data_IF_213516876067
#
_entry.id   IF_213516876067
#
_cell.length_a   1.000
_cell.length_b   1.000
_cell.length_c   1.000
_cell.angle_alpha   90.00
_cell.angle_beta   90.00
_cell.angle_gamma   90.00
#
_symmetry.space_group_name_H-M   'P 1'
#
loop_
_entity.id
_entity.type
_entity.pdbx_description
1 polymer ?
#
# COMPACT_ATOMS: atom_id res chain seq x y z
N UNK A 1 23.20 -22.48 8.59
CA UNK A 1 24.43 -21.73 7.59
C UNK A 1 24.67 -20.83 8.37
N UNK A 2 25.76 -20.07 8.78
CA UNK A 2 26.24 -19.20 9.86
C UNK A 2 26.38 -17.07 8.89
N UNK A 3 26.59 -16.64 9.66
CA UNK A 3 26.55 -15.29 8.74
C UNK A 3 27.70 -15.14 7.85
N UNK A 4 29.32 -16.00 8.63
CA UNK A 4 30.23 -15.80 7.08
C UNK A 4 29.88 -16.77 6.10
N UNK A 5 29.42 -17.80 6.38
CA UNK A 5 29.14 -19.13 5.17
C UNK A 5 27.90 -17.88 4.45
N UNK A 6 26.72 -17.67 4.65
CA UNK A 6 26.19 -16.45 3.97
C UNK A 6 27.07 -15.52 2.81
N UNK A 7 27.43 -15.18 3.59
CA UNK A 7 27.89 -13.39 2.77
C UNK A 7 29.43 -14.49 1.85
N UNK A 8 29.92 -15.44 2.61
CA UNK A 8 30.41 -16.29 1.45
C UNK A 8 30.02 -16.67 -0.39
N UNK A 9 28.96 -17.91 0.37
CA UNK A 9 27.79 -17.94 -0.92
C UNK A 9 27.31 -16.80 -1.59
N UNK A 10 27.24 -15.54 -1.31
CA UNK A 10 26.46 -14.34 -1.71
C UNK A 10 27.79 -13.58 -2.76
N UNK A 11 28.70 -13.64 -2.41
CA UNK A 11 30.18 -13.36 -2.78
C UNK A 11 30.42 -14.57 -3.96
N UNK A 12 30.55 -16.16 -4.02
CA UNK A 12 30.31 -17.03 -5.01
C UNK A 12 29.28 -16.35 -5.95
N UNK A 13 28.14 -16.17 -5.73
CA UNK A 13 26.92 -15.96 -6.48
C UNK A 13 26.95 -14.97 -7.68
N UNK A 14 27.62 -13.84 -6.63
CA UNK A 14 27.85 -12.23 -7.24
C UNK A 14 29.20 -12.67 -8.42
N UNK A 15 30.63 -13.55 -7.89
CA UNK A 15 31.75 -13.90 -8.76
C UNK A 15 31.05 -14.73 -9.94
N UNK A 16 30.67 -16.05 -9.90
CA UNK A 16 29.97 -16.62 -10.94
C UNK A 16 29.07 -16.09 -11.79
N UNK A 17 28.30 -14.56 -11.57
CA UNK A 17 27.47 -14.21 -12.11
C UNK A 17 28.35 -13.05 -13.12
N UNK A 18 29.15 -12.77 -12.32
CA UNK A 18 30.67 -12.15 -13.26
C UNK A 18 30.74 -12.91 -14.42
N UNK A 19 31.22 -14.04 -14.16
CA UNK A 19 32.26 -14.98 -14.89
C UNK A 19 31.28 -15.70 -15.96
N UNK A 20 30.28 -15.67 -15.83
CA UNK A 20 29.29 -15.97 -17.09
C UNK A 20 28.56 -15.13 -17.48
N UNK A 21 29.06 -13.65 -17.23
CA UNK A 21 28.41 -12.63 -18.41
C UNK A 21 29.77 -12.51 -19.03
N UNK A 22 30.85 -13.26 -19.29
CA UNK A 22 32.15 -12.58 -20.05
C UNK A 22 32.66 -14.11 -21.08
N UNK A 23 31.37 -15.29 -20.49
CA UNK A 23 31.62 -16.26 -21.27
C UNK A 23 30.29 -16.11 -22.57
N UNK A 24 30.81 -17.28 -23.65
CA UNK A 24 29.55 -17.35 -24.45
C UNK A 24 28.58 -17.95 -23.80
N UNK A 25 27.38 -17.37 -24.51
CA UNK A 25 25.51 -16.95 -24.10
C UNK A 25 25.49 -18.33 -24.11
N UNK A 26 25.88 -19.29 -23.65
CA UNK A 26 25.24 -21.15 -23.51
C UNK A 26 24.97 -21.02 -22.28
N UNK A 27 23.27 -21.45 -22.25
CA UNK A 27 22.27 -21.94 -20.70
C UNK A 27 23.20 -22.68 -19.67
N UNK A 28 24.40 -23.79 -20.40
CA UNK A 28 24.93 -24.47 -19.49
C UNK A 28 26.28 -24.53 -19.25
N UNK A 29 26.44 -22.87 -18.88
CA UNK A 29 27.86 -22.64 -18.63
C UNK A 29 28.46 -23.28 -17.12
N UNK A 30 29.19 -23.96 -16.94
CA UNK A 30 29.42 -24.02 -15.42
C UNK A 30 29.67 -22.87 -14.05
N UNK A 31 29.92 -21.54 -14.85
CA UNK A 31 29.70 -20.14 -13.89
C UNK A 31 28.02 -20.03 -13.77
N UNK A 32 27.35 -20.38 -14.78
CA UNK A 32 25.77 -20.59 -14.57
C UNK A 32 25.56 -21.37 -13.76
N UNK A 33 25.93 -23.17 -13.17
CA UNK A 33 25.27 -23.90 -12.97
C UNK A 33 25.78 -23.31 -11.54
N UNK A 34 27.50 -22.73 -11.13
CA UNK A 34 27.57 -22.18 -9.80
C UNK A 34 26.89 -21.28 -9.32
N UNK A 35 26.33 -20.46 -10.04
CA UNK A 35 25.78 -18.95 -9.78
C UNK A 35 24.15 -19.23 -9.02
N UNK A 36 23.53 -20.72 -9.69
CA UNK A 36 22.29 -21.12 -9.29
C UNK A 36 22.56 -21.89 -8.10
N UNK A 37 23.40 -23.15 -7.84
CA UNK A 37 23.41 -23.42 -6.99
C UNK A 37 23.98 -22.96 -5.27
N UNK A 38 24.42 -21.62 -5.58
CA UNK A 38 24.74 -20.39 -4.71
C UNK A 38 23.93 -20.07 -4.30
N UNK A 39 22.57 -19.42 -5.39
CA UNK A 39 21.47 -19.16 -5.11
C UNK A 39 20.64 -19.56 -4.27
N UNK A 40 20.41 -20.63 -4.58
CA UNK A 40 19.33 -21.83 -3.99
C UNK A 40 20.12 -22.14 -2.73
N UNK A 41 21.52 -22.76 -2.19
CA UNK A 41 21.61 -22.26 -1.17
C UNK A 41 21.53 -20.98 0.11
N UNK A 42 21.19 -19.83 -0.77
CA UNK A 42 21.21 -19.00 0.08
C UNK A 42 19.44 -18.74 0.28
N UNK A 43 18.45 -19.49 -0.50
CA UNK A 43 17.10 -19.43 -0.15
C UNK A 43 17.24 -20.46 0.89
N UNK A 44 17.60 -21.63 1.77
CA UNK A 44 17.90 -22.44 2.74
C UNK A 44 18.34 -21.74 3.75
N UNK A 45 19.04 -20.31 3.89
CA UNK A 45 18.99 -19.61 5.01
C UNK A 45 18.23 -19.60 6.12
N UNK A 46 18.59 -19.49 7.20
CA UNK A 46 17.48 -19.18 7.90
C UNK A 46 16.70 -17.26 8.02
N UNK A 47 15.54 -17.46 7.92
CA UNK A 47 14.70 -16.53 7.94
C UNK A 47 15.24 -14.73 8.73
N UNK A 48 16.07 -15.27 10.13
CA UNK A 48 16.29 -14.16 11.11
C UNK A 48 17.45 -13.71 10.14
N UNK A 49 18.10 -14.77 9.94
CA UNK A 49 19.95 -14.43 9.11
C UNK A 49 20.02 -13.57 8.00
N UNK A 50 18.91 -13.76 7.11
CA UNK A 50 18.36 -13.64 5.77
C UNK A 50 17.77 -11.75 6.09
N UNK A 51 16.87 -11.54 6.86
CA UNK A 51 16.33 -10.00 7.21
C UNK A 51 17.76 -9.41 8.37
N UNK A 52 18.61 -9.87 8.42
CA UNK A 52 19.84 -9.03 8.90
C UNK A 52 20.55 -8.83 8.09
N UNK A 53 20.83 -9.43 7.15
CA UNK A 53 22.34 -9.12 6.46
C UNK A 53 21.75 -8.85 4.66
N UNK A 54 20.27 -9.28 5.03
CA UNK A 54 19.71 -8.27 3.49
C UNK A 54 20.13 -6.58 3.36
N UNK A 55 19.95 -5.79 4.31
CA UNK A 55 19.63 -4.56 4.82
C UNK A 55 21.44 -3.78 4.63
N UNK A 56 22.57 -4.92 4.49
CA UNK A 56 23.80 -4.52 4.18
C UNK A 56 23.66 -3.99 3.00
N UNK A 57 24.54 -2.73 2.70
CA UNK A 57 24.77 -2.16 1.66
C UNK A 57 25.27 -2.81 0.11
N UNK A 58 26.22 -3.99 0.56
CA UNK A 58 26.99 -4.87 -0.01
C UNK A 58 25.84 -5.77 -1.09
N UNK A 59 25.03 -6.49 -0.07
CA UNK A 59 24.25 -7.40 -0.72
C UNK A 59 22.50 -6.61 -1.07
N UNK A 60 22.53 -5.33 -0.97
CA UNK A 60 21.76 -4.12 -1.35
C UNK A 60 22.20 -3.84 -2.52
N UNK A 61 23.38 -3.63 -2.79
CA UNK A 61 23.68 -2.83 -4.40
C UNK A 61 24.46 -4.18 -5.32
N UNK A 62 24.35 -5.58 -4.80
CA UNK A 62 24.67 -6.40 -5.75
C UNK A 62 23.25 -7.35 -6.57
N UNK A 63 22.05 -7.34 -5.58
CA UNK A 63 20.91 -7.71 -6.25
C UNK A 63 20.84 -7.04 -7.77
N UNK A 64 20.87 -5.64 -8.19
CA UNK A 64 20.38 -4.99 -9.23
C UNK A 64 21.61 -6.18 -10.24
N UNK A 65 22.56 -6.77 -10.35
CA UNK A 65 23.82 -7.17 -11.03
C UNK A 65 23.12 -8.65 -11.19
N UNK A 66 22.15 -9.81 -10.01
CA UNK A 66 21.65 -10.59 -10.41
C UNK A 66 20.52 -11.04 -11.16
N UNK A 67 19.52 -9.66 -10.95
CA UNK A 67 17.98 -9.19 -11.25
C UNK A 67 18.19 -9.14 -13.14
N UNK A 68 19.08 -8.07 -12.96
CA UNK A 68 18.99 -7.67 -15.07
C UNK A 68 20.32 -8.25 -15.55
N UNK A 69 20.71 -10.00 -15.07
CA UNK A 69 21.21 -10.62 -15.86
C UNK A 69 21.25 -10.94 -16.94
N UNK A 70 22.24 -11.28 -18.57
CA UNK A 70 21.57 -11.82 -19.54
C UNK A 70 21.19 -12.86 -19.52
N UNK A 71 21.46 -13.79 -18.48
CA UNK A 71 21.55 -15.39 -18.85
C UNK A 71 19.76 -15.23 -17.92
N UNK A 72 18.87 -16.25 -18.77
CA UNK A 72 17.09 -16.20 -17.99
C UNK A 72 17.66 -17.12 -16.65
N UNK A 73 18.16 -17.94 -16.70
CA UNK A 73 18.18 -19.05 -15.40
C UNK A 73 18.78 -18.38 -14.43
N UNK A 74 19.72 -17.36 -14.18
CA UNK A 74 20.46 -16.40 -13.04
C UNK A 74 19.23 -15.25 -13.16
N UNK A 75 18.60 -14.77 -13.92
CA UNK A 75 18.13 -13.54 -13.70
C UNK A 75 16.65 -14.30 -13.06
N UNK A 76 15.95 -15.68 -13.70
CA UNK A 76 14.82 -15.86 -13.03
C UNK A 76 14.77 -16.10 -11.38
N UNK A 77 16.17 -16.65 -10.77
CA UNK A 77 16.56 -17.57 -9.40
C UNK A 77 16.93 -16.01 -9.02
N UNK A 78 17.47 -15.26 -8.85
CA UNK A 78 17.70 -13.86 -8.51
C UNK A 78 16.45 -13.19 -8.10
N UNK A 79 15.61 -13.57 -8.71
CA UNK A 79 14.12 -12.66 -8.67
C UNK A 79 13.60 -13.57 -7.82
N UNK A 80 13.29 -14.79 -7.52
CA UNK A 80 12.96 -15.61 -6.75
C UNK A 80 13.56 -15.17 -5.40
N UNK A 81 14.92 -15.65 -4.90
CA UNK A 81 15.71 -15.29 -4.00
C UNK A 81 14.93 -13.84 -3.51
N UNK A 82 15.25 -12.48 -4.63
CA UNK A 82 15.25 -11.56 -3.61
C UNK A 82 13.98 -11.21 -3.31
N UNK A 83 12.83 -11.71 -4.15
CA UNK A 83 11.04 -11.52 -3.48
C UNK A 83 11.08 -12.20 -2.34
N UNK A 84 11.37 -13.20 -2.19
CA UNK A 84 11.49 -14.02 -1.30
C UNK A 84 11.77 -13.23 0.02
N UNK A 85 13.51 -12.24 0.21
CA UNK A 85 14.21 -11.68 1.50
C UNK A 85 13.14 -10.85 1.45
N UNK A 86 12.79 -9.83 0.84
CA UNK A 86 11.73 -8.53 0.21
C UNK A 86 10.46 -8.84 1.30
N UNK A 87 10.18 -10.41 1.37
CA UNK A 87 8.57 -10.59 1.74
C UNK A 87 9.22 -10.74 3.61
N UNK A 88 10.50 -11.57 3.92
CA UNK A 88 10.85 -11.33 4.87
C UNK A 88 10.88 -9.82 5.84
N UNK A 89 11.41 -8.91 5.16
CA UNK A 89 11.59 -7.85 5.49
C UNK A 89 10.56 -7.17 5.65
N UNK A 90 9.53 -6.86 4.78
CA UNK A 90 8.23 -6.59 4.65
C UNK A 90 7.28 -7.39 6.36
N UNK A 91 7.49 -8.79 6.70
CA UNK A 91 6.64 -9.26 7.36
C UNK A 91 7.46 -9.12 9.41
N UNK A 92 8.49 -9.10 9.04
CA UNK A 92 9.27 -8.49 10.18
C UNK A 92 9.08 -7.01 10.65
N UNK A 93 8.61 -6.32 10.45
CA UNK A 93 8.58 -4.76 10.41
C UNK A 93 7.42 -4.34 11.17
N UNK A 94 6.31 -5.56 11.31
CA UNK A 94 5.27 -5.12 11.69
C UNK A 94 4.77 -5.45 12.71
N UNK A 95 6.35 -6.47 13.77
CA UNK A 95 5.81 -6.25 15.43
C UNK A 95 6.62 -5.31 16.06
N UNK A 96 7.04 -4.01 15.39
CA UNK A 96 7.83 -3.16 16.45
C UNK A 96 6.59 -1.93 16.71
N UNK A 97 5.92 -1.81 15.79
CA UNK A 97 4.78 -0.24 15.68
C UNK A 97 3.78 -0.23 16.46
N UNK A 98 3.43 -1.12 17.73
CA UNK A 98 2.46 -0.85 18.38
C UNK A 98 2.86 -0.14 19.73
N UNK A 99 3.29 0.92 19.83
CA UNK A 99 3.48 1.83 21.38
C UNK A 99 3.44 3.32 20.92
N UNK A 100 2.54 4.17 21.74
CA UNK A 100 2.22 4.85 21.97
C UNK A 100 2.18 6.92 21.62
N UNK A 101 1.14 6.80 21.12
CA UNK A 101 1.10 8.68 21.31
C UNK A 101 1.64 9.36 22.28
N UNK A 102 2.45 10.55 21.80
CA UNK A 102 2.67 11.57 22.13
C UNK A 102 2.96 12.58 21.29
N UNK A 103 2.13 14.19 20.86
CA UNK A 103 2.46 14.50 20.21
C UNK A 103 3.81 15.77 20.14
N UNK A 104 4.07 16.61 19.30
CA UNK A 104 3.89 18.06 19.10
C UNK A 104 4.71 18.42 17.72
N UNK A 105 4.02 19.61 17.52
CA UNK A 105 4.46 20.66 15.78
C UNK A 105 5.95 20.79 15.71
N UNK A 106 5.86 21.89 15.23
CA UNK A 106 6.81 22.30 14.43
C UNK A 106 8.19 22.06 14.49
N UNK A 107 8.94 21.71 13.12
CA UNK A 107 9.73 22.82 12.58
C UNK A 107 10.19 22.26 11.53
N UNK A 108 10.32 23.03 10.38
CA UNK A 108 11.10 23.54 9.39
C UNK A 108 12.44 23.03 9.65
N UNK A 109 13.29 22.37 8.40
CA UNK A 109 14.38 22.31 7.74
C UNK A 109 14.48 21.72 6.61
N UNK A 110 14.87 22.38 5.62
CA UNK A 110 15.56 22.26 4.37
C UNK A 110 16.91 21.19 4.27
N UNK A 111 16.69 19.98 3.07
CA UNK A 111 18.06 19.36 2.97
C UNK A 111 17.24 17.73 2.36
N UNK A 112 17.52 18.62 1.06
CA UNK A 112 18.08 17.54 -0.10
C UNK A 112 18.49 15.92 -0.22
N UNK A 113 17.94 15.44 -1.30
CA UNK A 113 18.31 14.01 -1.33
C UNK A 113 17.31 12.89 -0.95
N UNK A 114 15.77 12.57 -2.22
CA UNK A 114 15.61 11.48 -2.27
C UNK A 114 15.08 11.48 -3.67
N UNK A 115 15.99 11.09 -4.70
CA UNK A 115 15.74 10.48 -5.84
C UNK A 115 16.20 8.17 -5.96
N UNK A 116 15.74 8.20 -5.27
CA UNK A 116 15.37 6.98 -5.86
C UNK A 116 14.33 6.17 -6.07
N UNK A 117 14.19 5.57 -7.64
CA UNK A 117 13.32 4.71 -8.11
C UNK A 117 12.03 4.96 -8.49
N UNK A 118 11.28 5.29 -9.31
CA UNK A 118 10.57 4.77 -10.42
C UNK A 118 11.22 4.16 -11.60
N UNK A 119 11.22 2.57 -10.99
CA UNK A 119 11.55 1.94 -12.32
C UNK A 119 10.53 1.78 -13.53
N UNK A 120 11.25 2.12 -14.21
CA UNK A 120 9.80 2.42 -15.72
C UNK A 120 9.55 0.83 -16.02
N UNK A 121 7.88 0.84 -15.95
CA UNK A 121 7.13 0.44 -16.44
C UNK A 121 5.99 2.01 -17.13
N UNK A 122 5.96 1.29 -18.22
CA UNK A 122 5.37 2.17 -19.01
C UNK A 122 4.26 3.43 -18.42
N UNK A 123 4.51 4.36 -18.01
CA UNK A 123 3.44 5.08 -17.23
C UNK A 123 2.76 6.23 -18.17
N UNK A 124 2.19 6.63 -18.42
CA UNK A 124 1.57 7.74 -18.92
C UNK A 124 1.93 8.84 -17.97
N UNK A 125 2.99 8.87 -17.52
CA UNK A 125 3.25 10.17 -16.83
C UNK A 125 2.60 11.56 -17.82
N UNK A 126 1.95 12.10 -16.33
CA UNK A 126 1.14 13.70 -16.88
C UNK A 126 1.61 14.48 -16.69
N UNK A 127 3.43 14.78 -16.85
CA UNK A 127 4.19 15.92 -16.44
C UNK A 127 3.84 16.86 -15.71
N UNK A 128 3.29 16.35 -14.66
CA UNK A 128 2.84 17.28 -13.20
C UNK A 128 3.20 16.27 -11.78
N UNK A 129 4.42 16.12 -11.43
CA UNK A 129 4.90 15.69 -10.51
C UNK A 129 4.01 15.32 -8.65
N UNK A 130 3.58 16.19 -8.88
CA UNK A 130 2.17 16.12 -7.94
C UNK A 130 1.00 14.71 -8.65
N UNK A 131 0.42 14.83 -9.47
CA UNK A 131 -0.34 14.18 -10.24
C UNK A 131 0.02 12.59 -10.26
N UNK A 132 1.53 12.91 -10.73
CA UNK A 132 2.39 11.53 -10.87
C UNK A 132 2.35 10.91 -9.34
N UNK A 133 2.66 11.58 -8.27
CA UNK A 133 2.53 11.34 -7.11
C UNK A 133 1.04 10.83 -6.64
N UNK A 134 0.02 11.05 -6.49
CA UNK A 134 -1.25 10.89 -6.63
C UNK A 134 -1.51 9.14 -7.02
N UNK A 135 -1.28 9.13 -8.31
CA UNK A 135 -1.03 7.91 -9.01
C UNK A 135 -0.25 6.63 -8.53
N UNK A 136 0.95 7.15 -8.16
CA UNK A 136 1.42 6.27 -7.10
C UNK A 136 0.89 5.77 -6.06
N UNK A 137 0.40 6.73 -5.19
CA UNK A 137 -0.58 6.40 -4.27
C UNK A 137 -1.68 5.47 -4.45
N UNK A 138 -2.51 5.78 -5.21
CA UNK A 138 -3.52 5.15 -5.49
C UNK A 138 -3.51 3.69 -5.93
N UNK A 139 -2.45 3.50 -7.00
CA UNK A 139 -1.85 2.38 -7.30
C UNK A 139 -1.07 1.60 -6.25
N UNK A 140 -0.80 1.96 -5.57
CA UNK A 140 -0.26 1.10 -4.00
C UNK A 140 -1.27 0.88 -3.29
N UNK A 141 -2.21 1.16 -3.17
CA UNK A 141 -3.29 1.09 -2.72
C UNK A 141 -4.23 -0.10 -3.03
N UNK A 142 -4.46 -0.24 -4.47
CA UNK A 142 -5.35 -0.98 -5.35
C UNK A 142 -4.40 -2.61 -5.33
N UNK A 143 -2.76 -1.48 -5.69
CA UNK A 143 -2.12 -3.54 -5.89
C UNK A 143 -2.45 -4.40 -4.54
N UNK A 144 -2.99 -3.97 -3.94
CA UNK A 144 -3.13 -4.65 -2.40
C UNK A 144 -4.08 -5.69 -2.38
N UNK A 145 -5.35 -5.33 -3.25
CA UNK A 145 -7.10 -5.61 -3.48
C UNK A 145 -6.24 -7.38 -3.78
N UNK A 146 -5.35 -7.70 -4.69
CA UNK A 146 -4.81 -8.89 -4.95
C UNK A 146 -5.36 -9.85 -3.96
N UNK A 147 -4.93 -9.37 -2.56
CA UNK A 147 -3.68 -10.18 -1.57
C UNK A 147 -5.25 -9.99 -0.63
N UNK A 148 -6.22 -9.37 -0.33
CA UNK A 148 -7.39 -9.17 0.10
C UNK A 148 -8.60 -9.67 -0.58
N UNK A 149 -9.03 -9.99 -1.77
CA UNK A 149 -9.62 -11.06 -1.96
C UNK A 149 -9.66 -12.61 -2.00
N UNK A 150 -10.53 -13.02 -1.00
CA UNK A 150 -10.42 -14.51 -0.44
C UNK A 150 -11.21 -15.59 -1.71
N UNK A 151 -12.02 -14.94 -2.22
CA UNK A 151 -13.03 -15.89 -3.10
C UNK A 151 -12.44 -16.02 -4.45
N UNK A 152 -12.08 -17.07 -4.86
CA UNK A 152 -10.91 -17.39 -6.07
C UNK A 152 -11.40 -16.32 -7.28
N UNK A 153 -12.93 -16.63 -7.76
CA UNK A 153 -13.68 -16.28 -9.12
C UNK A 153 -13.70 -14.25 -9.07
N UNK A 154 -13.32 -13.85 -7.73
CA UNK A 154 -13.14 -12.49 -7.58
C UNK A 154 -11.68 -11.90 -8.11
N UNK A 155 -10.57 -13.11 -7.46
CA UNK A 155 -9.48 -13.06 -7.18
C UNK A 155 -9.25 -12.83 -8.56
N UNK A 156 -9.64 -13.76 -9.90
CA UNK A 156 -8.79 -13.90 -11.51
C UNK A 156 -9.47 -12.48 -11.81
N UNK A 157 -10.50 -12.19 -11.49
CA UNK A 157 -10.88 -10.49 -12.12
C UNK A 157 -10.41 -9.46 -11.46
N UNK A 158 -9.46 -9.26 -10.57
CA UNK A 158 -9.01 -8.47 -9.52
C UNK A 158 -7.86 -8.35 -9.96
N UNK A 159 -7.23 -9.62 -10.48
CA UNK A 159 -6.01 -9.77 -11.18
C UNK A 159 -5.40 -9.19 -12.25
N UNK A 160 -6.65 -9.25 -13.17
CA UNK A 160 -6.68 -8.73 -14.55
C UNK A 160 -6.77 -7.78 -14.58
N UNK A 161 -7.08 -6.90 -13.59
CA UNK A 161 -7.24 -5.11 -13.77
C UNK A 161 -5.54 -4.97 -13.54
N UNK A 162 -5.37 -3.91 -14.46
CA UNK A 162 -4.49 -3.20 -14.69
C UNK A 162 -4.62 -1.79 -13.09
N UNK A 163 -3.83 -2.13 -12.39
CA UNK A 163 -3.95 -1.18 -11.07
C UNK A 163 -3.65 0.43 -11.70
N UNK A 164 -2.73 0.13 -12.33
CA UNK A 164 -2.00 1.53 -13.02
C UNK A 164 -3.08 2.16 -13.85
N UNK A 165 -3.48 1.66 -14.73
CA UNK A 165 -4.67 2.25 -15.37
C UNK A 165 -5.63 3.00 -14.63
N UNK A 166 -6.14 1.97 -13.73
CA UNK A 166 -7.37 2.20 -12.88
C UNK A 166 -7.02 3.68 -12.34
N UNK A 167 -5.77 3.73 -11.52
CA UNK A 167 -5.25 4.62 -10.49
C UNK A 167 -5.28 5.69 -11.92
N UNK A 168 -4.80 5.44 -12.76
CA UNK A 168 -4.71 7.43 -13.42
C UNK A 168 -5.81 7.50 -13.98
N UNK A 169 -7.33 6.95 -13.98
CA UNK A 169 -8.19 6.88 -14.27
C UNK A 169 -8.98 7.43 -13.48
N UNK A 170 -8.83 6.72 -11.77
CA UNK A 170 -9.62 7.94 -10.95
C UNK A 170 -8.87 9.26 -9.95
N UNK A 171 -7.15 9.17 -10.55
CA UNK A 171 -7.11 10.76 -10.59
C UNK A 171 -6.93 12.07 -11.48
N UNK A 172 -7.77 10.85 -13.02
CA UNK A 172 -8.02 11.98 -13.89
C UNK A 172 -8.85 13.11 -13.58
N UNK A 173 -10.18 12.15 -12.95
CA UNK A 173 -11.68 12.23 -12.35
C UNK A 173 -11.27 12.91 -11.18
N UNK A 174 -10.38 12.83 -10.35
CA UNK A 174 -10.16 13.94 -8.91
C UNK A 174 -9.18 15.27 -9.76
N UNK A 175 -8.88 15.06 -10.49
CA UNK A 175 -8.23 16.58 -11.15
C UNK A 175 -9.25 17.35 -11.71
N UNK A 176 -10.12 16.64 -12.13
CA UNK A 176 -10.99 17.23 -13.40
C UNK A 176 -12.04 17.79 -12.37
N UNK A 177 -12.27 17.46 -11.36
CA UNK A 177 -13.08 17.89 -10.08
C UNK A 177 -12.74 18.55 -9.05
N UNK A 178 -11.71 18.35 -8.80
CA UNK A 178 -11.25 19.15 -7.35
C UNK A 178 -10.03 20.58 -7.87
N UNK A 179 -9.04 20.07 -9.14
CA UNK A 179 -8.02 20.74 -9.48
C UNK A 179 -6.61 20.33 -9.41
N UNK A 180 -5.61 20.89 -8.90
CA UNK A 180 -4.55 20.67 -8.62
C UNK A 180 -4.07 20.07 -7.11
N UNK A 181 -3.66 19.66 -7.05
CA UNK A 181 -3.10 18.64 -5.38
C UNK A 181 -2.21 20.41 -4.82
N UNK A 182 -3.33 21.66 -4.35
CA UNK A 182 -2.74 22.62 -3.69
C UNK A 182 -4.20 23.11 -2.99
N UNK A 183 -3.66 24.12 -2.12
CA UNK A 183 -4.59 24.55 -1.30
C UNK A 183 -5.32 24.38 -0.73
N UNK A 184 -6.88 24.42 -0.91
CA UNK A 184 -7.87 23.99 -0.12
C UNK A 184 -8.23 22.40 -0.30
N UNK A 185 -7.97 22.35 -1.40
CA UNK A 185 -8.53 21.24 -2.17
C UNK A 185 -7.53 19.78 -1.48
N UNK A 186 -6.76 20.31 -0.95
CA UNK A 186 -5.47 19.22 -0.41
C UNK A 186 -6.35 18.64 0.61
N UNK A 187 -6.68 19.05 1.19
CA UNK A 187 -7.68 18.32 2.66
C UNK A 187 -8.41 17.64 1.91
N UNK A 188 -9.06 17.44 0.91
CA UNK A 188 -9.93 16.58 0.08
C UNK A 188 -9.35 15.24 -0.23
N UNK A 189 -8.30 15.49 -1.06
CA UNK A 189 -7.44 14.73 -1.57
C UNK A 189 -6.96 13.83 -0.58
N UNK A 190 -6.28 14.29 0.33
CA UNK A 190 -5.70 13.80 1.70
C UNK A 190 -6.42 12.76 2.34
N UNK A 191 -8.31 13.26 2.39
CA UNK A 191 -9.04 12.54 2.38
C UNK A 191 -9.32 10.70 2.07
N UNK A 192 -9.34 11.02 0.43
CA UNK A 192 -9.99 10.00 -0.46
C UNK A 192 -8.96 9.06 -0.39
N UNK A 193 -7.39 9.68 -0.61
CA UNK A 193 -6.00 8.77 -0.56
C UNK A 193 -6.01 7.85 0.80
N UNK A 194 -6.30 8.45 2.46
CA UNK A 194 -6.16 8.08 3.18
C UNK A 194 -7.38 7.00 3.04
N UNK A 195 -8.73 6.71 2.53
CA UNK A 195 -9.55 6.23 2.95
C UNK A 195 -8.86 4.71 1.83
N UNK A 196 -8.76 4.99 0.55
CA UNK A 196 -8.28 4.49 0.06
C UNK A 196 -7.23 3.53 0.30
N UNK A 197 -5.92 4.06 1.26
CA UNK A 197 -4.95 3.29 1.69
C UNK A 197 -5.48 2.50 2.77
N UNK A 198 -6.48 2.76 3.83
CA UNK A 198 -7.01 2.17 4.71
C UNK A 198 -7.16 0.41 5.14
N UNK A 199 -6.29 0.35 5.26
CA UNK A 199 -6.45 -1.56 5.64
C UNK A 199 -7.58 -2.00 6.34
N UNK A 200 -8.38 -1.72 7.05
CA UNK A 200 -9.34 -1.78 7.68
C UNK A 200 -10.50 -1.61 6.51
N UNK A 201 -10.28 -1.05 5.08
CA UNK A 201 -11.12 -1.55 4.10
C UNK A 201 -10.78 -1.86 2.72
N UNK A 202 -11.33 -3.16 2.71
CA UNK A 202 -10.41 -3.53 1.40
C UNK A 202 -11.70 -3.85 0.10
N UNK A 203 -13.17 -3.54 0.92
CA UNK A 203 -14.06 -3.31 -0.28
C UNK A 203 -13.88 -2.05 -1.00
N UNK A 204 -14.17 -1.22 -0.09
CA UNK A 204 -13.88 0.48 -0.83
C UNK A 204 -12.58 -0.36 -2.04
N UNK A 205 -11.40 -0.45 -1.88
CA UNK A 205 -10.41 -0.28 -2.37
C UNK A 205 -10.76 -1.60 -3.67
N UNK A 206 -11.81 -2.51 -3.54
CA UNK A 206 -12.15 -3.70 -4.73
C UNK A 206 -12.66 -3.09 -5.19
N UNK A 207 -14.08 -2.11 -4.62
CA UNK A 207 -15.22 -1.60 -5.85
C UNK A 207 -14.60 -0.78 -7.12
N UNK A 208 -13.48 0.10 -6.01
CA UNK A 208 -12.68 0.94 -7.43
C UNK A 208 -12.17 -0.01 -8.35
N UNK A 209 -11.26 -0.95 -7.88
CA UNK A 209 -10.68 -1.58 -9.19
C UNK A 209 -11.56 -2.08 -10.21
N UNK A 210 -12.51 -2.97 -9.37
CA UNK A 210 -13.57 -3.12 -10.24
C UNK A 210 -14.52 -2.21 -11.18
N UNK A 211 -14.23 -1.29 -10.88
CA UNK A 211 -14.98 0.07 -11.43
C UNK A 211 -16.72 0.14 -11.05
N UNK A 212 -17.12 -0.32 -9.89
CA UNK A 212 -18.20 -0.78 -9.41
C UNK A 212 -18.30 1.10 -8.70
N UNK A 213 -17.29 1.71 -8.41
CA UNK A 213 -17.03 2.93 -8.08
C UNK A 213 -16.49 3.82 -8.92
N UNK A 214 -16.83 5.13 -9.84
CA UNK A 214 -16.24 5.46 -10.51
C UNK A 214 -15.30 6.50 -9.55
N UNK A 215 -14.16 7.34 -10.41
CA UNK A 215 -13.00 8.24 -9.96
C UNK A 215 -14.30 9.48 -9.75
N UNK A 216 -15.44 9.67 -10.60
CA UNK A 216 -16.20 10.86 -10.44
C UNK A 216 -17.18 10.44 -9.08
N UNK A 217 -17.73 9.50 -8.82
CA UNK A 217 -18.88 9.11 -8.16
C UNK A 217 -17.43 8.92 -6.20
N UNK A 218 -16.11 8.68 -6.46
CA UNK A 218 -15.14 9.05 -5.41
C UNK A 218 -14.99 10.18 -4.87
N UNK A 219 -14.95 10.85 -5.82
CA UNK A 219 -14.68 12.60 -5.53
C UNK A 219 -15.69 13.53 -4.80
N UNK A 220 -17.12 13.06 -5.22
CA UNK A 220 -18.63 13.12 -4.34
C UNK A 220 -19.12 12.58 -3.11
N UNK A 221 -18.54 11.25 -2.58
CA UNK A 221 -18.70 10.60 -1.49
C UNK A 221 -18.74 11.48 -0.90
N UNK A 222 -19.44 11.53 0.36
CA UNK A 222 -18.73 11.64 2.04
C UNK A 222 -17.65 10.67 2.74
N UNK A 223 -17.26 11.59 3.45
CA UNK A 223 -15.85 10.43 4.11
C UNK A 223 -16.78 9.27 4.93
N UNK A 224 -18.27 9.57 5.27
CA UNK A 224 -18.54 8.54 6.09
C UNK A 224 -18.80 7.46 5.02
N UNK A 225 -19.47 7.54 4.10
CA UNK A 225 -19.72 6.35 2.78
C UNK A 225 -18.50 5.72 2.27
N UNK A 226 -17.51 6.41 2.31
CA UNK A 226 -16.14 5.94 2.26
C UNK A 226 -15.45 4.85 3.29
N UNK A 227 -16.01 5.07 4.76
CA UNK A 227 -15.50 4.24 5.45
C UNK A 227 -15.51 2.80 5.85
N UNK A 228 -15.00 2.20 6.58
CA UNK A 228 -15.57 0.33 6.57
C UNK A 228 -16.87 0.79 6.56
N UNK A 229 -17.64 -0.76 6.16
CA UNK A 229 -18.88 -0.70 6.67
C UNK A 229 -19.36 -0.89 7.99
N UNK A 230 -18.39 -1.28 8.78
CA UNK A 230 -18.23 -1.42 10.50
C UNK A 230 -18.34 -0.25 11.02
N UNK A 231 -17.44 0.73 10.30
CA UNK A 231 -17.33 2.11 10.54
C UNK A 231 -19.02 3.01 10.59
N UNK A 232 -19.25 2.87 9.16
CA UNK A 232 -20.81 3.35 8.75
C UNK A 232 -21.48 2.84 10.03
N UNK A 233 -21.86 1.70 10.12
CA UNK A 233 -23.07 0.91 11.12
C UNK A 233 -22.66 1.58 12.70
N UNK A 234 -21.25 1.72 12.84
CA UNK A 234 -20.97 2.64 13.97
C UNK A 234 -21.34 4.07 13.95
N UNK A 235 -21.16 5.22 13.11
CA UNK A 235 -21.51 6.23 12.93
C UNK A 235 -23.38 6.50 12.86
N UNK A 236 -23.99 5.57 12.04
CA UNK A 236 -25.15 5.72 12.15
C UNK A 236 -26.09 5.12 13.31
N UNK A 237 -25.18 4.03 14.42
CA UNK A 237 -25.47 4.06 15.37
C UNK A 237 -25.46 5.39 16.69
N UNK A 238 -24.66 5.93 16.31
CA UNK A 238 -24.53 6.92 17.13
C UNK A 238 -25.39 8.04 17.23
N UNK A 239 -26.03 8.36 15.43
CA UNK A 239 -26.54 8.94 15.10
C UNK A 239 -28.39 8.66 15.69
N UNK A 240 -28.12 7.43 15.09
CA UNK A 240 -29.91 7.06 15.84
C UNK A 240 -29.92 7.33 17.23
N UNK A 241 -28.81 6.66 18.36
CA UNK A 241 -28.97 7.46 20.05
C UNK A 241 -28.98 8.92 20.18
N UNK A 242 -28.51 9.82 19.41
CA UNK A 242 -28.54 10.52 19.38
C UNK A 242 -30.02 11.62 19.27
N UNK A 243 -30.66 11.31 18.08
CA UNK A 243 -31.74 11.37 17.72
C UNK A 243 -32.93 11.07 18.80
N UNK A 244 -32.66 9.61 19.13
CA UNK A 244 -34.04 9.39 19.99
C UNK A 244 -34.03 9.90 21.11
N UNK A 245 -32.26 10.28 21.64
CA UNK A 245 -32.24 11.29 23.13
C UNK A 245 -32.75 13.00 22.73
N UNK A 246 -32.46 13.63 21.24
CA UNK A 246 -33.55 14.26 21.50
C UNK A 246 -35.07 14.76 21.36
N UNK A 247 -35.62 13.21 20.69
CA UNK A 247 -37.11 13.53 20.90
C UNK A 247 -37.67 13.17 22.25
N UNK A 248 -36.80 12.20 22.93
CA UNK A 248 -37.20 11.94 24.20
C UNK A 248 -36.68 13.38 25.50
N UNK A 249 -35.87 13.92 25.29
CA UNK A 249 -36.17 15.22 25.51
C UNK A 249 -36.94 16.12 25.42
N UNK A 250 -37.24 16.23 24.20
CA UNK A 250 -38.46 17.43 23.81
C UNK A 250 -39.96 16.83 23.79
N UNK A 251 -40.16 15.50 24.00
CA UNK A 251 -41.18 14.93 24.63
C UNK A 251 -41.56 15.03 25.97
N UNK A 252 -40.92 15.17 26.75
CA UNK A 252 -40.20 15.30 28.21
C UNK A 252 -40.15 17.13 28.47
N UNK A 253 -39.84 17.21 27.83
CA UNK A 253 -40.22 19.04 27.89
C UNK A 253 -41.49 19.50 27.36
N UNK A 254 -42.32 18.70 26.69
CA UNK A 254 -43.86 19.07 26.30
C UNK A 254 -44.75 18.52 27.46
N UNK A 255 -44.36 17.58 27.87
CA UNK A 255 -45.06 16.89 29.38
C UNK A 255 -44.94 17.63 29.94
N UNK A 256 -43.95 17.99 30.53
CA UNK A 256 -43.94 19.02 31.71
C UNK A 256 -44.51 20.58 31.41
N UNK A 257 -44.82 20.95 30.13
CA UNK A 257 -45.52 22.22 29.59
C UNK A 257 -47.09 22.15 29.62
N UNK A 258 -47.66 20.36 29.43
CA UNK A 258 -48.80 20.27 29.78
C UNK A 258 -49.29 19.82 30.79
N UNK A 259 -48.28 19.72 31.89
CA UNK A 259 -48.75 19.36 33.12
C UNK A 259 -49.02 20.89 34.24
N UNK A 260 -47.78 21.22 34.04
CA UNK A 260 -48.12 23.30 34.10
C UNK A 260 -49.13 23.74 34.01
N UNK A 261 -49.80 23.55 32.59
CA UNK A 261 -51.18 24.29 32.30
C UNK A 261 -52.38 23.59 32.63
N UNK A 262 -52.45 22.32 33.23
CA UNK A 262 -53.84 21.52 33.40
C UNK A 262 -53.66 22.30 35.04
N UNK A 263 -52.86 22.64 35.93
CA UNK A 263 -52.53 22.73 36.96
C UNK A 263 -52.64 25.03 37.43
N UNK A 264 -52.64 24.96 36.05
CA UNK A 264 -53.18 26.82 36.16
C UNK A 264 -54.39 27.15 35.98
N UNK A 265 -55.28 26.22 34.96
CA UNK A 265 -56.57 26.28 34.88
C UNK A 265 -58.02 25.24 35.83
N UNK A 266 -57.39 25.38 37.37
CA UNK A 266 -58.05 25.06 38.01
C UNK A 266 -58.07 26.38 39.44
N UNK A 267 -58.99 27.09 38.80
CA UNK A 267 -59.39 28.37 39.81
C UNK A 267 -60.67 28.84 39.74
#
# INVERSE_FOLDING_TARGET
>A
MEKQEFLELFEVATKAAKSAARGDSESSSPAVSRCVDAMVRLREAPQSLACELVKYPQIGKSHVLLMDHKNPTIQSEATLLYSLWTGYLYVTGKKQNSRSHKGKQSQRRDGVHKKKLVEEMKISTTGDSNRDRVRGILHKSLSRVANEVVVVEMKERVVSCDSWSVAASVESAMYEKLGCFEGTQKAKYRSILFNMGDSSNPDLRRKVLLGEISGERLVTMKKEEMASNKFQMKVLKIKEKARDKEENRVKSMMIFQSGNMIMTLKF
#
